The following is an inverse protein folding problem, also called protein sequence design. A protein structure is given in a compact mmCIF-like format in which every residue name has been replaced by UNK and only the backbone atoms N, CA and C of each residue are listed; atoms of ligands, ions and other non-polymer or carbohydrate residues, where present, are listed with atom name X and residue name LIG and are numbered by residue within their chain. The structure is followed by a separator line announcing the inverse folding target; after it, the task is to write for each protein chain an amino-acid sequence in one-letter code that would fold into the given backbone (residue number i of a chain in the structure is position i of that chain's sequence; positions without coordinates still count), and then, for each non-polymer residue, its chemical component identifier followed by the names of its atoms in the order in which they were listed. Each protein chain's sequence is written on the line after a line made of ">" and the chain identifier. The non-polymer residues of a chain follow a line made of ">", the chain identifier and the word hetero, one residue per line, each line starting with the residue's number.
data_IF_711156425167
#
_entry.id   IF_711156425167
#
_cell.length_a   1.000
_cell.length_b   1.000
_cell.length_c   1.000
_cell.angle_alpha   90.00
_cell.angle_beta   90.00
_cell.angle_gamma   90.00
#
_symmetry.space_group_name_H-M   'P 1'
#
loop_
_entity.id
_entity.type
_entity.pdbx_description
1 polymer ?
#
# COMPACT_ATOMS: atom_id res chain seq x y z
N UNK A 1 39.37 21.68 -58.09
CA UNK A 1 37.99 20.77 -58.60
C UNK A 1 37.23 20.38 -57.74
N UNK A 2 36.71 20.75 -56.90
CA UNK A 2 35.34 21.27 -57.79
C UNK A 2 34.51 20.13 -57.90
N UNK A 3 33.05 19.98 -57.14
CA UNK A 3 32.11 19.30 -56.78
C UNK A 3 31.78 19.96 -55.76
N UNK A 4 30.51 21.10 -55.56
CA UNK A 4 29.29 21.36 -55.97
C UNK A 4 28.21 20.07 -55.84
N UNK A 5 27.40 19.90 -55.82
CA UNK A 5 25.93 20.57 -54.62
C UNK A 5 25.41 18.95 -54.63
N UNK A 6 24.29 19.44 -53.46
CA UNK A 6 23.29 20.19 -53.32
C UNK A 6 22.59 19.74 -51.77
N UNK A 7 22.23 21.43 -51.46
CA UNK A 7 21.30 21.45 -50.11
C UNK A 7 20.27 21.30 -50.61
N UNK A 8 19.75 20.44 -49.03
CA UNK A 8 18.12 20.69 -49.33
C UNK A 8 17.45 21.11 -47.61
N UNK A 9 17.71 22.49 -47.63
CA UNK A 9 17.05 23.01 -46.25
C UNK A 9 16.32 22.19 -45.85
N UNK A 10 15.67 21.52 -44.29
CA UNK A 10 14.49 22.56 -43.71
C UNK A 10 15.15 22.96 -42.23
N UNK A 11 14.72 23.67 -41.44
CA UNK A 11 14.80 24.36 -40.37
C UNK A 11 14.08 24.13 -39.13
N UNK A 12 15.01 23.78 -38.13
CA UNK A 12 14.46 23.93 -36.69
C UNK A 12 13.42 23.36 -36.16
N UNK A 13 13.38 22.30 -35.31
CA UNK A 13 12.66 22.47 -33.86
C UNK A 13 13.71 21.93 -32.58
N UNK A 14 14.15 23.05 -32.06
CA UNK A 14 15.34 22.81 -30.52
C UNK A 14 13.67 22.27 -29.87
N UNK A 15 13.57 20.96 -28.94
CA UNK A 15 13.23 20.80 -27.51
C UNK A 15 14.37 19.86 -26.82
N UNK A 16 14.88 20.09 -25.82
CA UNK A 16 14.84 19.73 -24.82
C UNK A 16 15.23 18.55 -23.92
N UNK A 17 16.46 18.49 -23.47
CA UNK A 17 16.77 17.33 -22.80
C UNK A 17 15.80 17.05 -21.45
N UNK A 18 15.16 15.68 -21.64
CA UNK A 18 14.89 15.03 -20.28
C UNK A 18 15.30 14.00 -20.33
N UNK A 19 16.78 14.22 -19.21
CA UNK A 19 17.12 13.10 -18.97
C UNK A 19 15.82 12.28 -17.95
N UNK A 20 15.89 10.81 -18.12
CA UNK A 20 15.45 10.24 -16.99
C UNK A 20 16.29 10.21 -15.81
N UNK A 21 16.05 10.58 -14.98
CA UNK A 21 16.23 10.50 -13.27
C UNK A 21 15.34 10.93 -12.85
N UNK A 22 14.31 9.84 -12.35
CA UNK A 22 13.44 9.88 -11.23
C UNK A 22 14.31 9.36 -10.06
N UNK A 23 14.13 9.88 -8.96
CA UNK A 23 15.07 9.19 -7.69
C UNK A 23 14.14 8.23 -7.13
N UNK A 24 15.22 6.91 -7.27
CA UNK A 24 14.64 5.73 -6.36
C UNK A 24 14.70 6.02 -5.40
N UNK A 25 13.45 6.52 -4.50
CA UNK A 25 13.45 5.98 -3.24
C UNK A 25 13.02 4.25 -3.41
N UNK A 26 14.04 4.05 -2.47
CA UNK A 26 14.38 2.74 -2.16
C UNK A 26 13.65 2.59 -0.97
N UNK A 27 12.49 2.03 -1.25
CA UNK A 27 11.18 1.16 0.10
C UNK A 27 10.89 0.07 -0.48
N UNK A 28 11.68 -0.77 1.03
CA UNK A 28 11.08 -1.77 0.41
C UNK A 28 11.21 -3.03 -0.55
N UNK A 29 12.49 -3.80 -0.41
CA UNK A 29 12.61 -5.25 -1.49
C UNK A 29 11.71 -6.67 -1.34
N UNK A 30 10.66 -6.62 -0.66
CA UNK A 30 9.83 -7.31 -0.84
C UNK A 30 8.06 -6.62 -1.47
N UNK A 31 8.54 -7.51 -2.62
CA UNK A 31 7.47 -6.43 -3.63
C UNK A 31 5.67 -7.17 -3.24
N UNK A 32 5.34 -5.92 -3.14
CA UNK A 32 3.59 -5.39 -2.97
C UNK A 32 3.16 -6.13 -4.37
N UNK A 33 3.00 -7.56 -3.98
CA UNK A 33 2.62 -7.99 -5.56
C UNK A 33 0.73 -7.60 -5.95
N UNK A 34 0.59 -6.77 -5.64
CA UNK A 34 -1.08 -5.94 -5.61
C UNK A 34 -0.92 -4.81 -6.62
N UNK A 35 0.56 -5.09 -7.69
CA UNK A 35 0.00 -3.67 -8.83
C UNK A 35 -0.21 -4.66 -9.67
N UNK A 36 -0.50 -3.63 -10.83
CA UNK A 36 -1.03 -4.23 -12.21
C UNK A 36 0.30 -4.01 -13.00
N UNK A 37 0.95 -5.58 -13.56
CA UNK A 37 1.72 -5.55 -14.43
C UNK A 37 2.18 -5.13 -15.37
N UNK A 38 1.15 -4.29 -16.19
CA UNK A 38 1.15 -3.07 -17.23
C UNK A 38 0.92 -1.59 -17.03
N UNK A 39 0.75 -0.99 -16.04
CA UNK A 39 1.05 -0.12 -15.51
C UNK A 39 1.52 0.78 -14.17
N UNK A 40 1.80 -0.69 -13.34
CA UNK A 40 2.77 -1.09 -12.49
C UNK A 40 2.45 0.18 -11.20
N UNK A 41 1.09 0.52 -11.52
CA UNK A 41 0.26 1.25 -10.34
C UNK A 41 -0.35 0.14 -9.50
N UNK A 42 -0.66 0.69 -8.39
CA UNK A 42 -1.24 -0.35 -7.11
C UNK A 42 -2.89 -0.34 -7.72
N UNK A 43 -3.43 -1.86 -7.31
CA UNK A 43 -4.99 -2.08 -7.54
C UNK A 43 -5.68 -1.32 -6.54
N UNK A 44 -6.69 -0.45 -6.72
CA UNK A 44 -7.78 -0.15 -5.77
C UNK A 44 -8.70 -0.73 -5.68
N UNK A 45 -10.12 -0.49 -4.41
CA UNK A 45 -11.33 -1.64 -4.66
C UNK A 45 -12.19 -0.79 -5.69
N UNK A 46 -11.93 0.27 -5.86
CA UNK A 46 -13.01 1.11 -6.67
C UNK A 46 -12.30 1.77 -8.01
N UNK A 47 -13.09 2.11 -9.01
CA UNK A 47 -12.32 3.04 -10.70
C UNK A 47 -11.53 2.64 -11.11
N UNK A 48 -10.90 3.18 -11.81
CA UNK A 48 -9.79 2.97 -12.89
C UNK A 48 -8.58 1.42 -12.62
N UNK A 49 -8.43 1.39 -11.50
CA UNK A 49 -7.82 0.62 -10.72
C UNK A 49 -8.00 -0.58 -9.97
N UNK A 50 -9.42 -0.78 -10.32
CA UNK A 50 -9.94 -1.68 -9.79
C UNK A 50 -9.39 -3.31 -10.72
N UNK A 51 -8.55 -4.60 -9.84
CA UNK A 51 -8.85 -5.32 -10.54
C UNK A 51 -9.46 -6.26 -11.55
N UNK A 52 -9.60 -6.67 -12.44
CA UNK A 52 -10.39 -7.49 -13.19
C UNK A 52 -9.40 -8.83 -13.89
N UNK A 53 -10.19 -9.76 -14.21
CA UNK A 53 -9.66 -10.97 -14.49
C UNK A 53 -10.12 -11.63 -15.88
N UNK A 54 -9.29 -12.20 -16.42
CA UNK A 54 -9.02 -12.44 -17.99
C UNK A 54 -9.47 -14.18 -17.88
N UNK A 55 -10.16 -14.38 -18.56
CA UNK A 55 -10.21 -15.93 -18.77
C UNK A 55 -9.11 -17.09 -18.70
N UNK A 56 -7.53 -16.80 -19.10
CA UNK A 56 -6.62 -17.23 -18.41
C UNK A 56 -6.23 -16.94 -17.13
N UNK A 57 -7.03 -16.21 -16.11
CA UNK A 57 -6.90 -16.09 -14.45
C UNK A 57 -5.81 -14.92 -14.51
N UNK A 58 -5.28 -13.93 -15.39
CA UNK A 58 -4.62 -12.77 -15.39
C UNK A 58 -5.30 -11.84 -15.03
N UNK A 59 -4.75 -11.06 -14.11
CA UNK A 59 -5.69 -9.68 -13.62
C UNK A 59 -4.68 -8.36 -14.21
N UNK A 60 -5.68 -7.58 -14.48
CA UNK A 60 -5.30 -6.31 -14.89
C UNK A 60 -6.26 -5.07 -14.12
N UNK A 61 -5.61 -3.71 -14.21
CA UNK A 61 -6.59 -2.83 -13.63
C UNK A 61 -7.64 -2.54 -15.04
N UNK A 62 -8.98 -2.04 -14.73
CA UNK A 62 -9.99 -1.66 -15.50
C UNK A 62 -9.49 -0.12 -16.39
N UNK A 63 -8.80 0.61 -16.12
CA UNK A 63 -8.09 1.14 -17.24
C UNK A 63 -7.07 0.65 -18.13
N UNK A 64 -6.23 -0.28 -17.53
CA UNK A 64 -5.62 -0.87 -18.58
C UNK A 64 -6.08 -1.73 -19.49
N UNK A 65 -7.10 -2.33 -19.34
CA UNK A 65 -8.03 -3.75 -19.79
C UNK A 65 -9.01 -2.69 -20.98
N UNK A 66 -9.11 -1.15 -20.25
CA UNK A 66 -9.84 -0.50 -21.56
C UNK A 66 -9.19 -0.09 -22.69
N UNK A 67 -7.84 0.00 -22.42
CA UNK A 67 -6.67 0.10 -23.16
C UNK A 67 -6.05 -1.18 -24.31
N UNK A 68 -6.64 -2.46 -24.24
CA UNK A 68 -6.27 -3.13 -24.91
C UNK A 68 -7.01 -3.19 -26.06
N UNK A 69 -6.66 -3.58 -27.35
CA UNK A 69 -7.21 -3.77 -28.55
C UNK A 69 -8.16 -4.88 -28.58
N UNK A 70 -9.40 -4.69 -28.88
CA UNK A 70 -10.35 -6.06 -29.18
C UNK A 70 -10.72 -6.68 -30.34
N UNK A 71 -10.70 -7.63 -30.59
CA UNK A 71 -10.88 -8.12 -32.19
C UNK A 71 -11.73 -8.92 -31.67
N UNK A 72 -12.99 -9.20 -32.51
CA UNK A 72 -14.16 -10.03 -32.39
C UNK A 72 -14.91 -10.21 -31.14
N UNK A 73 -15.54 -9.25 -31.03
CA UNK A 73 -15.17 -9.30 -29.26
C UNK A 73 -14.75 -10.08 -27.99
N UNK A 74 -13.48 -10.23 -28.33
CA UNK A 74 -12.27 -10.16 -27.55
C UNK A 74 -11.08 -9.51 -27.06
N UNK A 75 -10.69 -9.60 -25.66
CA UNK A 75 -9.43 -8.86 -25.24
C UNK A 75 -8.39 -10.19 -25.25
N UNK A 76 -7.48 -9.87 -25.50
CA UNK A 76 -5.91 -10.72 -26.22
C UNK A 76 -5.76 -10.29 -24.72
N UNK A 77 -5.14 -11.39 -23.63
CA UNK A 77 -4.23 -11.19 -22.55
C UNK A 77 -3.00 -10.74 -23.15
N UNK A 78 -2.19 -9.71 -22.41
CA UNK A 78 -0.93 -9.28 -23.15
C UNK A 78 0.11 -10.35 -22.47
N UNK A 79 0.05 -10.67 -21.79
CA UNK A 79 1.15 -12.04 -21.12
C UNK A 79 0.83 -13.27 -22.13
N UNK A 80 0.14 -13.89 -22.01
CA UNK A 80 -0.19 -15.60 -22.63
C UNK A 80 -0.95 -15.35 -24.12
N UNK A 81 -1.47 -14.03 -24.44
CA UNK A 81 -2.43 -14.10 -25.77
C UNK A 81 -3.54 -14.82 -25.76
N UNK A 82 -3.88 -15.25 -24.44
CA UNK A 82 -5.50 -15.97 -24.55
C UNK A 82 -6.62 -15.14 -24.57
N UNK A 83 -7.26 -15.39 -25.35
CA UNK A 83 -8.36 -14.52 -25.68
C UNK A 83 -9.46 -14.50 -24.88
N UNK A 84 -9.97 -13.45 -24.01
CA UNK A 84 -11.15 -13.36 -23.05
C UNK A 84 -12.42 -12.96 -23.87
N UNK A 85 -13.27 -13.25 -23.91
CA UNK A 85 -14.91 -12.83 -24.46
C UNK A 85 -15.43 -11.39 -23.78
N UNK A 86 -15.99 -10.65 -24.07
CA UNK A 86 -16.37 -9.73 -23.97
C UNK A 86 -18.08 -9.32 -24.26
N UNK A 87 -18.75 -9.18 -23.03
CA UNK A 87 -20.35 -9.37 -24.06
C UNK A 87 -20.52 -7.72 -24.41
N UNK A 88 -21.70 -7.38 -24.86
CA UNK A 88 -22.48 -5.57 -24.58
C UNK A 88 -21.62 -4.86 -23.65
N UNK A 89 -21.39 -5.50 -22.38
CA UNK A 89 -20.69 -3.74 -21.41
C UNK A 89 -19.23 -4.28 -21.85
N UNK A 90 -18.45 -4.47 -22.44
CA UNK A 90 -17.15 -4.84 -22.90
C UNK A 90 -16.43 -5.40 -21.49
N UNK A 91 -15.71 -4.20 -21.02
CA UNK A 91 -14.16 -3.90 -20.21
C UNK A 91 -15.52 -4.38 -19.21
N UNK A 92 -16.30 -3.49 -18.52
CA UNK A 92 -17.05 -3.30 -17.55
C UNK A 92 -18.00 -4.92 -17.10
N UNK A 93 -18.24 -5.76 -18.14
CA UNK A 93 -18.34 -7.30 -17.24
C UNK A 93 -18.04 -8.12 -17.10
N UNK A 94 -16.29 -7.55 -17.44
CA UNK A 94 -15.30 -8.46 -16.68
C UNK A 94 -15.49 -8.75 -15.66
N UNK A 95 -15.29 -9.99 -14.87
CA UNK A 95 -15.15 -10.19 -12.89
C UNK A 95 -14.36 -9.43 -12.63
N UNK A 96 -14.68 -8.67 -11.36
CA UNK A 96 -13.53 -8.42 -10.40
C UNK A 96 -12.80 -9.50 -9.70
N UNK A 97 -11.47 -9.32 -9.60
CA UNK A 97 -10.67 -10.56 -8.34
C UNK A 97 -10.71 -9.94 -7.22
N UNK A 98 -12.10 -10.68 -6.73
CA UNK A 98 -12.51 -10.38 -4.91
C UNK A 98 -11.77 -10.95 -4.05
N UNK A 99 -11.21 -11.65 -4.22
CA UNK A 99 -9.78 -12.48 -3.69
C UNK A 99 -8.50 -11.76 -3.29
N UNK A 100 -8.31 -10.68 -4.53
CA UNK A 100 -7.30 -9.05 -4.52
C UNK A 100 -7.89 -8.44 -4.28
N UNK A 101 -9.48 -8.52 -4.43
CA UNK A 101 -9.88 -6.63 -3.27
C UNK A 101 -10.29 -7.20 -2.11
N UNK A 102 -10.18 -8.49 -1.23
CA UNK A 102 -10.53 -8.50 -0.10
C UNK A 102 -9.10 -8.89 0.35
N UNK A 103 -7.86 -9.34 0.47
CA UNK A 103 -6.32 -8.76 0.06
C UNK A 103 -6.01 -7.35 1.00
N UNK A 104 -6.74 -6.34 -0.26
CA UNK A 104 -6.30 -5.38 -0.71
C UNK A 104 -7.32 -4.43 0.78
N UNK A 105 -8.60 -5.08 0.75
CA UNK A 105 -9.25 -4.43 1.99
C UNK A 105 -8.71 -4.67 3.19
N UNK A 106 -8.46 -5.73 3.42
CA UNK A 106 -7.68 -6.34 4.75
C UNK A 106 -6.32 -5.48 5.24
N UNK A 107 -5.41 -5.36 3.97
CA UNK A 107 -4.36 -4.49 4.15
C UNK A 107 -4.29 -3.24 4.35
N UNK A 108 -5.43 -2.73 3.72
CA UNK A 108 -5.57 -1.43 4.10
C UNK A 108 -6.22 -1.05 5.55
N UNK A 109 -6.95 -2.37 6.40
CA UNK A 109 -7.03 -2.21 7.56
C UNK A 109 -5.75 -2.13 8.04
N UNK A 110 -5.08 -3.46 7.54
CA UNK A 110 -3.72 -3.79 8.82
C UNK A 110 -2.85 -2.52 8.56
N UNK A 111 -2.65 -1.53 7.42
CA UNK A 111 -2.24 -0.42 7.28
C UNK A 111 -2.50 0.67 8.12
N UNK A 112 -4.34 0.86 8.26
CA UNK A 112 -4.72 1.70 9.83
C UNK A 112 -4.68 0.88 10.47
N UNK A 113 -3.86 -0.06 10.91
CA UNK A 113 -3.61 -0.91 12.28
C UNK A 113 -2.48 -0.27 12.93
N UNK A 114 -1.98 0.54 11.96
CA UNK A 114 -0.79 1.22 12.75
C UNK A 114 -1.95 2.56 13.27
N UNK A 115 -2.93 2.79 13.62
CA UNK A 115 -4.60 3.33 13.93
C UNK A 115 -5.64 2.67 14.59
N UNK A 116 -5.38 1.44 14.31
CA UNK A 116 -6.88 0.70 14.91
C UNK A 116 -6.58 -0.75 14.95
N UNK A 117 -6.46 -0.84 16.77
CA UNK A 117 -6.73 -1.76 17.16
C UNK A 117 -8.11 -1.70 18.17
N UNK A 118 -9.15 -1.76 17.28
CA UNK A 118 -10.18 -1.25 18.05
C UNK A 118 -11.18 -1.67 19.27
N UNK A 119 -10.79 -3.16 19.73
CA UNK A 119 -11.43 -3.73 20.57
C UNK A 119 -10.83 -3.51 21.75
N UNK A 120 -9.54 -3.82 21.80
CA UNK A 120 -8.30 -3.16 22.86
C UNK A 120 -8.48 -2.50 23.09
N UNK A 121 -7.65 -1.10 21.98
CA UNK A 121 -7.56 -0.23 22.55
C UNK A 121 -8.68 1.13 22.93
N UNK A 122 -9.66 0.42 22.34
CA UNK A 122 -10.92 1.55 22.63
C UNK A 122 -11.37 1.65 24.15
N UNK A 123 -11.30 0.43 24.47
CA UNK A 123 -11.41 0.22 26.25
C UNK A 123 -10.21 1.27 27.37
N UNK A 124 -8.91 0.88 26.81
CA UNK A 124 -7.90 2.28 26.90
C UNK A 124 -8.17 3.78 26.53
N UNK A 125 -8.75 3.93 25.92
CA UNK A 125 -8.78 5.01 25.53
C UNK A 125 -10.14 5.79 26.62
N UNK A 126 -10.60 4.90 27.11
CA UNK A 126 -12.03 5.43 27.76
C UNK A 126 -11.11 5.75 28.98
N UNK A 127 -9.63 5.36 29.42
CA UNK A 127 -8.95 5.69 30.85
C UNK A 127 -8.12 7.02 30.46
N UNK A 128 -8.02 7.55 28.86
CA UNK A 128 -7.34 8.52 28.54
C UNK A 128 -6.08 9.15 29.80
N UNK A 129 -5.48 8.14 29.78
CA UNK A 129 -3.88 8.42 30.88
C UNK A 129 -2.81 8.46 29.79
N UNK A 130 -2.19 9.95 30.26
CA UNK A 130 -1.02 10.14 29.32
C UNK A 130 0.05 9.36 30.08
N UNK A 131 1.01 9.56 28.70
CA UNK A 131 2.14 8.61 28.87
C UNK A 131 2.96 9.43 29.94
N UNK A 132 3.99 8.44 31.16
CA UNK A 132 4.79 9.57 32.06
C UNK A 132 5.69 9.85 30.65
N UNK A 133 6.01 9.58 30.37
CA UNK A 133 7.11 10.12 29.22
C UNK A 133 7.49 10.81 28.20
N UNK A 134 5.92 10.93 27.82
CA UNK A 134 5.77 11.78 26.92
C UNK A 134 3.66 11.98 26.93
N UNK A 135 3.64 13.33 26.62
CA UNK A 135 2.15 14.11 27.37
C UNK A 135 1.74 13.62 26.11
N UNK A 136 2.03 13.75 24.91
CA UNK A 136 1.42 13.61 23.64
C UNK A 136 1.17 12.25 23.39
N UNK A 137 1.70 11.05 24.28
CA UNK A 137 1.38 9.78 23.83
C UNK A 137 0.45 8.91 25.21
N UNK A 138 -0.24 8.34 24.94
CA UNK A 138 -1.77 7.40 25.74
C UNK A 138 -0.76 6.51 26.32
N UNK A 139 -1.01 6.17 27.53
CA UNK A 139 -0.70 4.44 28.39
C UNK A 139 -1.54 3.50 27.96
N UNK A 140 -0.94 2.54 27.84
CA UNK A 140 -1.49 1.19 27.08
C UNK A 140 -1.18 0.07 27.89
N UNK A 141 0.18 0.09 28.94
CA UNK A 141 0.68 -0.45 29.77
C UNK A 141 0.93 0.19 31.00
N UNK A 142 0.79 -0.65 31.63
CA UNK A 142 1.66 -0.22 33.77
C UNK A 142 2.74 -1.05 34.06
N UNK A 143 3.75 -0.45 34.75
CA UNK A 143 4.95 -1.22 35.01
C UNK A 143 4.87 -0.90 36.62
N UNK A 144 4.38 -2.46 36.95
CA UNK A 144 3.96 -2.30 38.50
C UNK A 144 5.22 -2.22 39.50
N UNK A 145 6.51 -2.10 38.87
CA UNK A 145 8.08 -1.85 39.79
C UNK A 145 7.97 -0.60 39.83
N UNK A 146 8.11 0.40 38.07
CA UNK A 146 8.36 1.69 38.18
C UNK A 146 7.03 2.70 38.38
N UNK A 147 6.07 2.00 38.88
CA UNK A 147 4.41 2.20 39.17
C UNK A 147 4.51 3.55 38.62
N UNK A 148 4.87 3.47 36.78
CA UNK A 148 4.32 4.35 36.05
C UNK A 148 3.35 3.63 34.81
N UNK A 149 2.89 4.59 33.92
CA UNK A 149 1.93 4.69 32.52
C UNK A 149 2.76 5.14 31.68
N UNK A 150 2.87 3.81 30.72
CA UNK A 150 3.88 4.16 29.34
C UNK A 150 2.99 3.68 28.49
N UNK A 151 3.41 4.07 26.79
CA UNK A 151 2.84 3.79 25.80
C UNK A 151 3.89 2.62 25.73
N UNK A 152 3.39 1.73 24.34
CA UNK A 152 4.32 0.86 23.69
C UNK A 152 6.09 0.92 23.54
N UNK A 153 5.91 2.11 22.89
CA UNK A 153 7.20 2.16 22.75
C UNK A 153 7.99 2.87 23.69
N UNK A 154 7.54 3.99 24.33
CA UNK A 154 8.08 4.54 25.71
C UNK A 154 8.63 3.20 26.74
N UNK A 155 7.42 1.86 26.75
CA UNK A 155 7.75 0.67 28.03
C UNK A 155 8.99 0.09 27.00
N UNK A 156 8.96 0.15 26.36
CA UNK A 156 10.11 -0.50 25.17
C UNK A 156 12.03 -0.18 26.00
N UNK A 157 11.67 1.60 25.27
CA UNK A 157 12.69 2.38 25.29
C UNK A 157 13.78 2.10 26.52
N UNK A 158 11.98 2.82 27.75
CA UNK A 158 12.78 2.96 29.15
C UNK A 158 13.23 1.60 29.69
N UNK A 159 12.52 0.12 29.22
CA UNK A 159 13.12 -1.27 30.07
C UNK A 159 13.90 -1.77 29.16
N UNK A 160 14.46 -1.00 28.32
CA UNK A 160 15.80 -1.77 27.10
C UNK A 160 16.87 -2.28 27.90
N UNK A 161 16.94 -1.48 29.31
CA UNK A 161 18.51 -1.94 29.81
C UNK A 161 18.28 -3.02 30.79
N UNK A 162 19.41 -3.96 31.15
CA UNK A 162 19.15 -5.01 31.50
C UNK A 162 18.85 -5.01 33.40
N UNK A 163 18.97 -4.04 33.62
CA UNK A 163 17.73 -4.30 34.67
C UNK A 163 16.62 -3.91 34.96
N UNK A 164 15.78 -3.22 33.72
CA UNK A 164 14.86 -2.59 34.06
C UNK A 164 14.06 -3.67 33.02
N UNK A 165 14.75 -4.14 31.97
CA UNK A 165 13.82 -5.79 31.11
C UNK A 165 12.93 -6.31 32.26
N UNK A 166 13.79 -6.83 33.26
CA UNK A 166 12.82 -7.60 34.59
C UNK A 166 11.49 -7.22 35.01
N UNK A 167 11.15 -5.35 34.90
CA UNK A 167 10.38 -4.99 35.63
C UNK A 167 9.24 -5.61 34.95
N UNK A 168 8.09 -5.93 35.56
CA UNK A 168 6.93 -6.89 35.27
C UNK A 168 5.28 -5.74 34.58
N UNK A 169 5.83 -5.52 33.72
CA UNK A 169 4.51 -4.47 33.19
C UNK A 169 3.22 -5.45 32.62
N UNK A 170 2.13 -4.93 32.70
CA UNK A 170 0.64 -5.32 32.70
C UNK A 170 0.02 -4.48 31.75
N UNK A 171 -0.73 -4.89 31.35
CA UNK A 171 -2.00 -3.93 30.63
C UNK A 171 -2.53 -2.86 31.56
N UNK A 172 -2.59 -1.75 31.06
CA UNK A 172 -3.25 -0.40 31.85
C UNK A 172 -4.64 -1.07 33.02
N UNK A 173 -5.42 -1.82 32.16
CA UNK A 173 -6.74 -2.30 32.16
C UNK A 173 -6.30 -3.18 33.52
N UNK A 174 -5.31 -3.79 33.76
CA UNK A 174 -5.19 -4.81 35.23
C UNK A 174 -4.50 -4.08 35.98
N UNK A 175 -4.17 -3.15 36.04
CA UNK A 175 -3.90 -2.23 37.06
C UNK A 175 -4.43 -2.72 38.85
N UNK A 176 -3.80 -2.96 39.27
CA UNK A 176 -4.59 -3.23 40.81
C UNK A 176 -5.11 -2.16 41.56
N UNK A 177 -5.97 -1.90 41.84
CA UNK A 177 -6.77 -1.39 42.58
C UNK A 177 -5.80 -1.44 44.08
N UNK A 178 -5.56 -0.26 44.17
CA UNK A 178 -4.81 0.21 45.66
C UNK A 178 -6.51 -0.09 46.58
N UNK A 179 -6.33 -0.89 47.76
CA UNK A 179 -7.16 -0.97 48.75
C UNK A 179 -7.38 0.15 50.05
#
# INVERSE_FOLDING_TARGET
>A
MADEALMSASLSRSQSFHTFNTPQTAANKYGNNLECRVCEDGFSLGGDKVPRLLFCGHTLCHACLLRLPTHDNNIHCPFDRQPTPIGVSGVWGLKKNFALLELLERLSLSRSDAVLLPEVLVKQRELGISCDEDEEHLAVLYCTVCASHLCLECSERTHATKTLHKHKRIPLSEKPREK
#
